data_IF_958878571710
#
_entry.id   IF_958878571710
#
_cell.length_a   1.000
_cell.length_b   1.000
_cell.length_c   1.000
_cell.angle_alpha   90.00
_cell.angle_beta   90.00
_cell.angle_gamma   90.00
#
_symmetry.space_group_name_H-M   'P 1'
#
loop_
_entity.id
_entity.type
_entity.pdbx_description
1 polymer ?
#
# COMPACT_ATOMS: atom_id res chain seq x y z
N UNK A 1 19.09 21.89 15.48
CA UNK A 1 18.41 22.10 14.25
C UNK A 1 18.03 20.36 13.67
N UNK A 2 19.19 19.56 13.75
CA UNK A 2 18.86 18.83 12.70
C UNK A 2 18.24 17.73 13.39
N UNK A 3 17.67 17.52 14.58
CA UNK A 3 16.52 16.93 15.07
C UNK A 3 14.95 17.02 14.39
N UNK A 4 15.09 18.19 14.32
CA UNK A 4 13.41 18.81 13.32
C UNK A 4 13.32 18.59 12.33
N UNK A 5 14.56 18.75 11.11
CA UNK A 5 14.66 18.34 9.96
C UNK A 5 14.47 16.96 9.47
N UNK A 6 14.86 16.12 10.17
CA UNK A 6 15.14 14.39 10.52
C UNK A 6 13.64 14.18 10.57
N UNK A 7 12.52 14.40 11.60
CA UNK A 7 11.39 14.30 11.74
C UNK A 7 10.57 14.95 11.00
N UNK A 8 10.75 15.88 10.51
CA UNK A 8 9.87 16.26 9.05
C UNK A 8 10.30 15.78 7.86
N UNK A 9 11.12 15.89 7.64
CA UNK A 9 11.47 14.20 6.67
C UNK A 9 10.72 12.82 6.60
N UNK A 10 10.77 12.72 7.49
CA UNK A 10 9.95 11.03 7.83
C UNK A 10 8.89 11.25 8.05
N UNK A 11 8.36 12.55 8.45
CA UNK A 11 6.69 12.79 8.25
C UNK A 11 6.12 13.14 6.93
N UNK A 12 7.12 13.55 6.40
CA UNK A 12 6.65 13.76 4.44
C UNK A 12 6.61 12.48 3.99
N UNK A 13 7.87 11.56 4.41
CA UNK A 13 7.88 10.26 4.02
C UNK A 13 6.84 9.32 3.80
N UNK A 14 6.23 9.64 5.44
CA UNK A 14 4.68 8.53 5.76
C UNK A 14 3.95 9.48 5.18
N UNK A 15 3.51 10.56 4.69
CA UNK A 15 2.85 11.22 4.12
C UNK A 15 2.17 10.69 2.53
N UNK A 16 3.84 10.97 2.30
CA UNK A 16 3.85 10.33 0.55
C UNK A 16 3.72 8.72 0.65
N UNK A 17 3.79 8.17 1.20
CA UNK A 17 3.29 6.72 1.45
C UNK A 17 2.05 6.76 1.61
N UNK A 18 1.37 6.88 2.31
CA UNK A 18 -0.21 7.22 2.98
C UNK A 18 -1.00 7.62 1.21
N UNK A 19 -0.86 8.50 0.68
CA UNK A 19 -1.13 9.12 -0.70
C UNK A 19 -1.01 8.20 -1.97
N UNK A 20 0.30 6.99 -1.80
CA UNK A 20 0.67 6.52 -2.75
C UNK A 20 -0.38 5.50 -2.75
N UNK A 21 -0.55 4.77 -1.35
CA UNK A 21 -1.70 3.77 -0.88
C UNK A 21 -2.97 3.86 -1.12
N UNK A 22 -3.58 4.93 -0.71
CA UNK A 22 -4.96 5.98 -1.47
C UNK A 22 -5.40 5.76 -2.65
N UNK A 23 -4.43 6.18 -3.62
CA UNK A 23 -4.02 5.84 -5.13
C UNK A 23 -4.01 4.57 -5.47
N UNK A 24 -3.31 3.81 -4.98
CA UNK A 24 -3.14 2.33 -5.65
C UNK A 24 -4.97 1.81 -5.32
N UNK A 25 -5.30 1.65 -4.11
CA UNK A 25 -6.31 1.13 -3.17
C UNK A 25 -7.94 1.50 -4.22
N UNK A 26 -7.84 2.99 -4.42
CA UNK A 26 -8.97 3.50 -4.71
C UNK A 26 -8.91 2.70 -6.62
N UNK A 27 -7.70 3.06 -7.45
CA UNK A 27 -7.53 2.61 -8.17
C UNK A 27 -7.84 0.93 -8.51
N UNK A 28 -7.29 0.32 -7.51
CA UNK A 28 -7.53 -1.46 -7.73
C UNK A 28 -8.82 -1.57 -7.80
N UNK A 29 -9.50 -0.92 -6.97
CA UNK A 29 -11.12 -1.06 -6.72
C UNK A 29 -11.90 -0.75 -7.77
N UNK A 30 -11.56 0.35 -8.07
CA UNK A 30 -12.57 0.57 -9.56
C UNK A 30 -11.95 0.00 -10.70
N UNK A 31 -10.54 -0.82 -11.16
CA UNK A 31 -10.52 -1.97 -12.26
C UNK A 31 -10.74 -2.93 -12.09
N UNK A 32 -10.48 -3.56 -10.58
CA UNK A 32 -10.77 -5.48 -10.62
C UNK A 32 -11.82 -5.26 -10.11
N UNK A 33 -12.29 -4.81 -9.02
CA UNK A 33 -13.77 -5.12 -8.64
C UNK A 33 -14.94 -3.74 -9.29
N UNK A 34 -15.94 -4.80 -10.05
CA UNK A 34 -16.61 -4.22 -11.07
C UNK A 34 -17.89 -3.53 -9.84
N UNK A 35 -18.26 -2.61 -10.23
CA UNK A 35 -19.23 -1.47 -9.29
C UNK A 35 -18.69 -1.03 -7.56
N UNK A 36 -17.75 -1.28 -7.64
CA UNK A 36 -16.63 -1.12 -6.49
C UNK A 36 -17.23 -1.75 -5.29
N UNK A 37 -16.82 -2.88 -5.23
CA UNK A 37 -16.86 -3.96 -4.69
C UNK A 37 -16.96 -3.48 -2.72
N UNK A 38 -18.26 -4.19 -2.35
CA UNK A 38 -18.37 -3.43 -0.81
C UNK A 38 -17.39 -3.94 0.15
N UNK A 39 -17.36 -5.09 0.05
CA UNK A 39 -16.59 -6.56 0.48
C UNK A 39 -15.48 -7.08 -0.30
N UNK A 40 -14.36 -6.81 0.38
CA UNK A 40 -13.20 -7.65 -0.16
C UNK A 40 -12.93 -8.10 0.73
N UNK A 41 -12.62 -9.45 0.53
CA UNK A 41 -11.93 -10.68 1.43
C UNK A 41 -10.58 -10.41 1.94
N UNK A 42 -10.48 -10.36 3.23
CA UNK A 42 -8.97 -10.11 4.08
C UNK A 42 -7.89 -10.69 3.27
N UNK A 43 -7.90 -12.29 2.55
CA UNK A 43 -7.13 -13.19 1.73
C UNK A 43 -6.79 -12.55 0.80
N UNK A 44 -7.68 -11.78 -0.01
CA UNK A 44 -7.75 -11.30 -1.40
C UNK A 44 -6.79 -9.96 -1.35
N UNK A 45 -7.15 -8.89 -0.68
CA UNK A 45 -6.40 -8.21 0.07
C UNK A 45 -4.76 -8.35 0.12
N UNK A 46 -4.28 -9.46 0.89
CA UNK A 46 -3.53 -9.47 1.35
C UNK A 46 -2.21 -10.02 0.30
N UNK A 47 -3.50 -10.85 -0.88
CA UNK A 47 -2.89 -11.67 -1.70
C UNK A 47 -2.10 -9.96 -2.50
N UNK A 48 -3.07 -9.10 -2.92
CA UNK A 48 -3.32 -8.16 -3.70
C UNK A 48 -2.09 -6.85 -3.55
N UNK A 49 -1.96 -7.12 -2.05
CA UNK A 49 -0.78 -5.92 -1.73
C UNK A 49 0.19 -6.44 -1.42
N UNK A 50 0.83 -7.57 -1.09
CA UNK A 50 2.02 -8.45 -1.45
C UNK A 50 2.21 -8.46 -2.81
N UNK A 51 1.61 -9.03 -3.81
CA UNK A 51 1.96 -8.57 -5.47
C UNK A 51 2.79 -7.09 -5.52
N UNK A 52 2.28 -5.82 -4.77
CA UNK A 52 2.38 -4.82 -5.43
C UNK A 52 3.23 -4.34 -4.47
N UNK A 53 3.51 -4.51 -3.33
CA UNK A 53 4.90 -3.74 -2.23
C UNK A 53 5.71 -4.41 -1.98
N UNK A 54 5.41 -5.97 -1.97
CA UNK A 54 6.60 -6.79 -1.15
C UNK A 54 7.40 -7.31 -2.45
N UNK A 55 8.21 -7.40 -2.77
CA UNK A 55 9.34 -7.96 -3.57
C UNK A 55 9.02 -9.17 -3.60
N UNK A 56 9.49 -9.72 -4.80
CA UNK A 56 9.06 -11.27 -4.78
C UNK A 56 9.97 -12.24 -4.42
N UNK A 57 11.70 -12.10 -3.94
CA UNK A 57 12.39 -12.39 -3.32
C UNK A 57 12.01 -12.53 -2.09
N UNK A 58 11.20 -11.93 -1.40
CA UNK A 58 10.92 -11.19 0.02
C UNK A 58 9.45 -12.20 0.37
N UNK A 59 8.90 -12.57 -0.84
CA UNK A 59 7.43 -13.41 -0.72
C UNK A 59 7.74 -14.78 -0.72
N UNK A 60 8.46 -15.04 -1.18
CA UNK A 60 9.47 -16.32 -1.69
C UNK A 60 9.21 -17.22 -0.15
N UNK A 61 10.08 -15.98 0.61
CA UNK A 61 10.29 -16.57 2.06
C UNK A 61 9.31 -17.05 2.74
N UNK A 62 7.76 -16.32 2.62
CA UNK A 62 7.23 -16.56 3.51
C UNK A 62 6.17 -17.84 3.72
N UNK A 63 6.08 -18.07 2.35
CA UNK A 63 5.53 -19.98 2.36
C UNK A 63 6.46 -20.79 2.88
#
# INVERSE_FOLDING_TARGET
>A
MQTQAHTQAALQAQLEAQERADVWWSSLLRTWFEGGAVEVFWDEFVRLFRAKFVPKHIQDKME
#
